data_IF_463275599071
#
_entry.id   IF_463275599071
#
_cell.length_a   1.000
_cell.length_b   1.000
_cell.length_c   1.000
_cell.angle_alpha   90.00
_cell.angle_beta   90.00
_cell.angle_gamma   90.00
#
_symmetry.space_group_name_H-M   'P 1'
#
loop_
_entity.id
_entity.type
_entity.pdbx_description
1 polymer ?
#
# COMPACT_ATOMS: atom_id res chain seq x y z
N UNK A 1 33.99 -3.39 -5.10
CA UNK A 1 32.76 -3.55 -4.90
C UNK A 1 31.57 -2.10 -4.35
N UNK A 2 31.20 -1.42 -5.18
CA UNK A 2 30.30 -0.12 -4.51
C UNK A 2 29.39 -0.41 -3.70
N UNK A 3 29.18 0.50 -2.95
CA UNK A 3 28.53 0.63 -1.58
C UNK A 3 27.11 1.06 -2.03
N UNK A 4 26.10 0.05 -1.68
CA UNK A 4 24.36 0.02 -1.60
C UNK A 4 24.42 0.85 -0.58
N UNK A 5 23.86 2.24 -1.12
CA UNK A 5 23.25 3.35 -0.21
C UNK A 5 21.61 3.03 -0.27
N UNK A 6 21.13 2.58 0.93
CA UNK A 6 19.90 2.50 1.45
C UNK A 6 18.90 3.91 0.39
N UNK A 7 17.63 3.47 -0.10
CA UNK A 7 16.90 4.76 -0.95
C UNK A 7 16.13 5.12 0.50
N UNK A 8 15.97 6.17 0.42
CA UNK A 8 15.02 7.43 1.11
C UNK A 8 13.81 6.62 0.97
N UNK A 9 12.93 6.40 2.24
CA UNK A 9 11.89 6.02 2.28
C UNK A 9 10.86 7.07 1.64
N UNK A 10 10.00 7.04 0.80
CA UNK A 10 8.82 7.68 0.43
C UNK A 10 7.48 7.65 1.43
N UNK A 11 7.29 8.72 1.81
CA UNK A 11 6.45 8.86 3.02
C UNK A 11 4.71 9.19 2.48
N UNK A 12 4.74 9.23 1.28
CA UNK A 12 3.41 9.32 0.29
C UNK A 12 2.42 8.29 0.76
N UNK A 13 1.12 8.23 0.70
CA UNK A 13 0.41 6.77 0.59
C UNK A 13 0.79 5.96 -1.28
N UNK A 14 0.81 5.29 -1.25
CA UNK A 14 1.29 3.99 -3.00
C UNK A 14 -0.66 2.84 -2.29
N UNK A 15 -0.85 2.27 -3.77
CA UNK A 15 -1.49 1.12 -3.74
C UNK A 15 -0.73 -0.19 -3.71
N UNK A 16 -0.82 -1.15 -3.52
CA UNK A 16 -0.28 -2.27 -4.05
C UNK A 16 -0.49 -2.77 -4.89
N UNK A 17 -0.17 -2.98 -6.07
CA UNK A 17 -0.12 -4.16 -7.22
C UNK A 17 1.02 -4.96 -7.51
N UNK A 18 -0.02 -6.23 -7.41
CA UNK A 18 0.92 -7.30 -7.97
C UNK A 18 1.97 -7.08 -9.53
N UNK A 19 2.92 -7.53 -9.25
CA UNK A 19 3.88 -7.18 -10.83
C UNK A 19 2.86 -8.44 -12.08
N UNK A 20 2.05 -9.08 -11.67
CA UNK A 20 1.44 -9.75 -12.89
C UNK A 20 0.12 -9.37 -12.81
N UNK A 21 -0.28 -8.28 -12.26
CA UNK A 21 -1.78 -7.87 -12.17
C UNK A 21 -2.45 -7.99 -13.52
N UNK A 22 -1.53 -7.14 -14.32
CA UNK A 22 -2.04 -6.69 -15.80
C UNK A 22 -2.04 -8.06 -16.45
N UNK A 23 -1.96 -9.49 -16.78
CA UNK A 23 -1.91 -10.72 -16.92
C UNK A 23 -2.73 -11.47 -16.27
N UNK A 24 -3.85 -10.96 -15.39
CA UNK A 24 -4.74 -11.55 -14.39
C UNK A 24 -6.04 -12.05 -15.34
N UNK A 25 -6.38 -12.59 -15.29
CA UNK A 25 -8.05 -12.81 -16.88
C UNK A 25 -8.60 -11.32 -16.69
N UNK A 26 -9.15 -10.74 -15.74
CA UNK A 26 -10.02 -10.21 -15.53
C UNK A 26 -9.09 -8.89 -15.79
N UNK A 27 -8.34 -8.70 -15.59
CA UNK A 27 -7.88 -7.23 -15.99
C UNK A 27 -7.03 -7.27 -17.44
N UNK A 28 -6.59 -8.26 -18.16
CA UNK A 28 -6.25 -8.68 -19.39
C UNK A 28 -7.53 -8.77 -20.27
N UNK A 29 -8.39 -8.87 -20.43
CA UNK A 29 -9.65 -9.34 -21.08
C UNK A 29 -10.07 -7.80 -20.68
N UNK A 30 -9.55 -6.73 -19.93
CA UNK A 30 -10.23 -5.29 -20.15
C UNK A 30 -9.41 -4.43 -21.44
N UNK A 31 -10.18 -3.37 -21.28
CA UNK A 31 -9.09 -2.05 -22.54
C UNK A 31 -8.50 -1.72 -21.30
N UNK A 32 -7.13 -0.53 -21.99
CA UNK A 32 -6.41 -0.61 -21.34
C UNK A 32 -6.61 1.17 -20.61
N UNK A 33 -8.03 1.81 -21.12
CA UNK A 33 -8.27 2.92 -20.71
C UNK A 33 -9.30 2.45 -19.33
N UNK A 34 -9.81 1.36 -19.39
CA UNK A 34 -10.68 0.81 -18.33
C UNK A 34 -9.21 -0.18 -17.37
N UNK A 35 -8.22 -0.70 -17.52
CA UNK A 35 -6.85 -0.87 -16.76
C UNK A 35 -6.49 0.56 -15.83
N UNK A 36 -6.20 1.34 -16.90
CA UNK A 36 -5.81 2.56 -15.90
C UNK A 36 -6.72 3.09 -15.47
N UNK A 37 -8.18 3.32 -15.64
CA UNK A 37 -9.51 3.56 -14.03
C UNK A 37 -9.74 3.02 -13.56
N UNK A 38 -9.12 1.39 -13.31
CA UNK A 38 -9.51 0.02 -12.04
C UNK A 38 -8.20 1.34 -11.44
N UNK A 39 -6.88 1.11 -11.86
CA UNK A 39 -5.83 1.72 -11.23
C UNK A 39 -5.74 3.02 -9.81
N UNK A 40 -6.90 3.88 -11.19
CA UNK A 40 -7.20 5.46 -10.14
C UNK A 40 -8.31 5.18 -9.44
N UNK A 41 -9.24 4.20 -10.01
CA UNK A 41 -9.96 4.25 -8.54
C UNK A 41 -8.86 3.64 -7.41
N UNK A 42 -8.77 2.69 -7.76
CA UNK A 42 -8.00 1.62 -6.05
C UNK A 42 -6.71 2.76 -5.77
N UNK A 43 -6.26 3.74 -5.81
CA UNK A 43 -5.98 4.64 -5.56
C UNK A 43 -6.38 5.98 -5.00
N UNK A 44 -7.66 5.85 -5.68
CA UNK A 44 -8.95 7.35 -5.40
C UNK A 44 -9.45 6.57 -3.86
N UNK A 45 -9.53 4.98 -3.87
CA UNK A 45 -10.18 4.23 -2.53
C UNK A 45 -9.18 4.52 -1.30
N UNK A 46 -7.98 4.54 -1.49
CA UNK A 46 -6.93 4.20 -0.98
C UNK A 46 -6.74 6.17 -0.10
N UNK A 47 -6.68 6.87 -0.86
CA UNK A 47 -6.61 7.96 -0.29
C UNK A 47 -8.02 8.53 -0.12
N UNK A 48 -8.93 8.37 0.00
CA UNK A 48 -9.92 8.24 0.75
C UNK A 48 -10.81 8.12 1.85
N UNK A 49 -9.83 6.62 1.57
CA UNK A 49 -10.08 5.85 2.59
C UNK A 49 -11.77 4.60 2.64
N UNK A 50 -11.76 4.61 1.53
CA UNK A 50 -13.28 4.33 1.04
C UNK A 50 -13.40 2.71 1.19
N UNK A 51 -12.46 2.01 1.63
CA UNK A 51 -12.39 0.81 1.84
C UNK A 51 -13.24 -0.20 0.49
N UNK A 52 -12.68 0.53 -0.43
CA UNK A 52 -12.66 -0.11 -2.33
C UNK A 52 -14.53 0.70 -2.79
N UNK A 53 -14.95 1.31 -1.90
CA UNK A 53 -16.57 1.87 -2.12
C UNK A 53 -16.33 3.10 -2.80
N UNK A 54 -17.16 3.05 -4.01
CA UNK A 54 -16.44 4.31 -4.79
C UNK A 54 -18.31 4.92 -5.23
N UNK A 55 -18.59 5.82 -5.22
CA UNK A 55 -20.32 6.72 -5.77
C UNK A 55 -20.35 6.45 -7.41
N UNK A 56 -21.53 6.39 -8.07
CA UNK A 56 -21.17 6.32 -9.25
C UNK A 56 -21.50 7.08 -10.17
N UNK A 57 -20.84 8.41 -9.42
CA UNK A 57 -20.18 9.68 -10.88
C UNK A 57 -18.76 9.36 -10.76
N UNK A 58 -18.11 8.60 -9.52
CA UNK A 58 -16.63 8.37 -9.88
C UNK A 58 -16.95 7.31 -10.70
N UNK A 59 -17.37 6.20 -10.14
CA UNK A 59 -17.40 5.02 -11.24
C UNK A 59 -17.55 5.25 -12.96
N UNK A 60 -18.58 6.45 -13.31
CA UNK A 60 -18.31 6.57 -14.39
C UNK A 60 -17.94 7.73 -14.93
N UNK A 61 -16.39 8.22 -14.20
CA UNK A 61 -15.78 9.18 -14.43
C UNK A 61 -15.28 9.35 -15.92
N UNK A 62 -15.06 7.62 -16.18
CA UNK A 62 -14.38 7.67 -17.90
C UNK A 62 -15.35 7.26 -19.46
N UNK A 63 -16.45 7.42 -18.53
CA UNK A 63 -17.81 7.88 -19.88
C UNK A 63 -18.02 6.19 -19.48
N UNK A 64 -19.14 5.81 -20.52
CA UNK A 64 -20.58 4.94 -20.22
C UNK A 64 -19.34 3.48 -20.43
N UNK A 65 -18.90 3.58 -21.71
CA UNK A 65 -17.79 2.71 -22.08
C UNK A 65 -17.15 1.56 -21.40
N UNK A 66 -16.03 2.35 -20.96
CA UNK A 66 -15.49 2.11 -19.59
C UNK A 66 -15.88 1.54 -18.71
N UNK A 67 -17.06 2.30 -17.81
CA UNK A 67 -18.25 1.96 -16.88
C UNK A 67 -18.63 0.31 -17.04
N UNK A 68 -19.56 0.62 -18.70
CA UNK A 68 -19.73 -0.41 -18.58
C UNK A 68 -18.84 -1.77 -18.77
N UNK A 69 -17.20 -1.86 -19.09
CA UNK A 69 -16.12 -2.87 -18.94
C UNK A 69 -16.23 -3.03 -17.31
N UNK A 70 -16.07 -2.44 -17.14
CA UNK A 70 -15.60 -2.44 -15.40
C UNK A 70 -16.65 -3.01 -14.36
N UNK A 71 -17.96 -2.90 -14.88
CA UNK A 71 -19.27 -3.38 -14.17
C UNK A 71 -19.95 -4.72 -14.94
N UNK A 72 -19.15 -5.13 -15.87
CA UNK A 72 -19.79 -6.37 -16.86
C UNK A 72 -18.86 -7.74 -16.32
N UNK A 73 -19.46 -8.88 -16.31
CA UNK A 73 -18.32 -9.96 -16.32
C UNK A 73 -17.79 -9.87 -17.75
N UNK A 74 -16.53 -9.77 -17.80
CA UNK A 74 -15.81 -10.06 -19.45
C UNK A 74 -15.36 -10.97 -19.59
N UNK A 75 -14.89 -11.88 -18.04
CA UNK A 75 -14.65 -13.33 -18.07
C UNK A 75 -15.94 -13.83 -17.53
N UNK A 76 -16.35 -15.53 -18.25
CA UNK A 76 -17.19 -16.40 -17.34
C UNK A 76 -16.58 -16.65 -16.21
N UNK A 77 -17.57 -16.78 -14.91
CA UNK A 77 -17.17 -17.04 -13.76
C UNK A 77 -15.64 -16.36 -12.64
N UNK A 78 -15.96 -15.60 -13.41
CA UNK A 78 -15.30 -14.38 -12.23
C UNK A 78 -15.91 -12.97 -11.79
N UNK A 79 -16.87 -12.85 -12.44
CA UNK A 79 -17.69 -11.54 -11.89
C UNK A 79 -17.22 -10.35 -12.65
N UNK A 80 -17.53 -9.35 -11.65
CA UNK A 80 -17.38 -7.69 -12.66
C UNK A 80 -16.23 -7.26 -11.81
N UNK A 81 -15.68 -6.03 -12.04
CA UNK A 81 -14.09 -5.60 -11.53
C UNK A 81 -14.85 -4.19 -10.29
N UNK A 82 -16.24 -3.97 -11.09
CA UNK A 82 -17.48 -3.08 -9.71
C UNK A 82 -18.56 -3.56 -9.83
N UNK A 83 -18.64 -4.06 -8.80
CA UNK A 83 -19.82 -5.01 -8.06
C UNK A 83 -21.04 -3.66 -7.72
N UNK A 84 -21.90 -3.54 -8.39
CA UNK A 84 -23.27 -2.97 -7.74
C UNK A 84 -23.22 -2.98 -6.47
N UNK A 85 -24.15 -2.07 -5.72
CA UNK A 85 -24.17 -2.41 -4.36
C UNK A 85 -25.59 -1.61 -4.22
N UNK A 86 -26.29 -2.25 -3.22
CA UNK A 86 -27.80 -1.47 -2.79
C UNK A 86 -28.19 -0.18 -2.70
N UNK A 87 -26.82 0.11 -2.14
CA UNK A 87 -27.04 1.59 -1.88
C UNK A 87 -26.92 2.65 -3.21
N UNK A 88 -26.55 2.14 -4.30
CA UNK A 88 -26.25 2.70 -5.56
C UNK A 88 -24.53 3.44 -5.46
N UNK A 89 -24.04 2.53 -5.13
CA UNK A 89 -22.54 2.78 -4.93
C UNK A 89 -21.89 1.75 -5.81
N UNK A 90 -20.56 1.53 -5.92
CA UNK A 90 -20.20 0.14 -6.81
C UNK A 90 -18.90 -0.31 -5.57
N UNK A 91 -18.55 -0.97 -5.79
CA UNK A 91 -17.09 -2.07 -4.81
C UNK A 91 -16.16 -2.52 -5.95
N UNK A 92 -14.92 -2.30 -5.64
CA UNK A 92 -14.13 -2.38 -6.10
C UNK A 92 -13.67 -4.19 -5.64
N UNK A 93 -14.08 -5.48 -6.95
CA UNK A 93 -13.52 -6.48 -6.31
C UNK A 93 -12.25 -6.68 -5.37
N UNK A 94 -12.22 -7.45 -4.30
CA UNK A 94 -11.32 -7.69 -4.06
C UNK A 94 -10.27 -6.41 -3.24
N UNK A 95 -10.93 -5.21 -3.07
CA UNK A 95 -9.98 -4.63 -2.63
C UNK A 95 -9.55 -4.93 -1.44
N UNK A 96 -10.29 -5.45 -0.41
CA UNK A 96 -9.32 -5.09 0.86
C UNK A 96 -8.51 -6.47 0.99
N UNK A 97 -8.47 -7.65 0.13
CA UNK A 97 -7.55 -8.61 -0.10
C UNK A 97 -5.84 -8.12 -0.40
N UNK A 98 -5.97 -7.35 -0.92
CA UNK A 98 -4.95 -6.28 -1.70
C UNK A 98 -4.60 -5.14 -0.80
N UNK A 99 -5.37 -4.31 -0.30
CA UNK A 99 -5.15 -3.06 0.08
C UNK A 99 -5.44 -3.02 1.61
N UNK A 100 -4.70 -2.26 2.14
CA UNK A 100 -5.46 -1.97 3.62
C UNK A 100 -6.44 -1.65 3.63
N UNK A 101 -7.67 -2.15 4.55
CA UNK A 101 -8.61 -1.50 5.08
C UNK A 101 -8.08 0.21 5.79
N UNK A 102 -9.61 1.43 6.02
CA UNK A 102 -9.40 2.99 6.34
C UNK A 102 -8.71 2.30 8.24
N UNK A 103 -9.00 1.35 8.64
CA UNK A 103 -8.81 0.93 10.24
C UNK A 103 -7.08 0.25 10.14
N UNK A 104 -6.89 -0.39 9.48
CA UNK A 104 -5.48 -0.68 9.86
C UNK A 104 -4.27 0.19 9.28
N UNK A 105 -4.66 1.33 7.96
CA UNK A 105 -3.73 2.11 8.08
C UNK A 105 -3.95 3.21 9.34
N UNK A 106 -5.00 3.46 9.77
CA UNK A 106 -5.03 4.50 10.72
C UNK A 106 -3.97 3.78 12.03
N UNK A 107 -4.51 2.44 12.19
CA UNK A 107 -3.60 1.42 13.20
C UNK A 107 -2.09 1.55 13.12
N UNK A 108 -1.82 1.27 11.63
CA UNK A 108 -0.14 1.67 10.93
C UNK A 108 0.52 3.07 11.20
N UNK A 109 -0.37 3.91 11.48
CA UNK A 109 -0.47 5.47 11.34
C UNK A 109 0.11 6.06 12.86
N UNK A 110 -0.62 5.76 13.69
CA UNK A 110 -0.52 5.37 15.39
C UNK A 110 0.41 4.76 15.64
N UNK A 111 0.76 3.22 15.32
CA UNK A 111 1.80 2.67 15.34
C UNK A 111 3.51 3.38 15.15
N UNK A 112 3.71 3.96 14.02
CA UNK A 112 4.39 4.44 13.45
C UNK A 112 4.75 5.94 14.32
N UNK A 113 3.53 6.89 14.29
CA UNK A 113 3.71 7.67 15.64
C UNK A 113 4.31 7.65 16.37
N UNK A 114 3.53 6.79 17.31
CA UNK A 114 4.48 6.00 18.56
C UNK A 114 5.90 5.96 18.57
N UNK A 115 5.98 5.14 17.51
CA UNK A 115 7.24 4.69 17.57
C UNK A 115 8.30 5.75 17.14
N UNK A 116 7.72 6.98 16.62
CA UNK A 116 8.58 8.38 15.99
C UNK A 116 8.86 8.72 16.91
N UNK A 117 7.92 8.87 17.81
CA UNK A 117 8.12 10.03 19.02
C UNK A 117 8.77 9.02 20.25
N UNK A 118 9.05 7.77 20.30
CA UNK A 118 9.71 6.75 21.08
C UNK A 118 12.00 7.02 20.48
N UNK A 119 11.48 7.55 19.29
CA UNK A 119 12.80 7.63 18.32
C UNK A 119 13.64 9.02 18.46
N UNK A 120 12.89 9.42 18.86
CA UNK A 120 13.40 11.06 18.12
C UNK A 120 13.77 11.70 19.68
N UNK A 121 13.86 10.51 21.47
CA UNK A 121 14.27 11.25 22.19
C UNK A 121 15.92 10.86 22.37
N UNK A 122 16.68 11.79 22.40
CA UNK A 122 18.22 12.01 22.74
C UNK A 122 18.88 10.87 22.93
N UNK A 123 19.47 10.13 22.61
CA UNK A 123 20.06 8.81 23.39
C UNK A 123 21.10 9.22 24.80
N UNK A 124 19.94 8.87 25.49
CA UNK A 124 21.09 9.37 26.71
C UNK A 124 22.26 8.26 27.34
N UNK A 125 22.65 7.65 26.62
CA UNK A 125 23.94 7.09 27.27
C UNK A 125 25.01 7.30 25.94
N UNK A 126 26.16 8.10 26.66
CA UNK A 126 27.31 8.09 26.16
C UNK A 126 28.19 6.96 26.06
N UNK A 127 28.50 6.06 24.59
CA UNK A 127 29.47 4.93 24.88
C UNK A 127 30.82 5.17 26.22
N UNK A 128 30.83 3.75 26.88
CA UNK A 128 31.39 3.48 27.92
C UNK A 128 33.10 3.33 26.84
N UNK A 129 33.70 4.71 26.62
CA UNK A 129 35.30 4.74 26.38
C UNK A 129 35.68 3.98 27.41
N UNK A 130 36.60 2.70 27.22
CA UNK A 130 37.79 1.69 27.81
C UNK A 130 37.75 0.75 27.45
N UNK A 131 38.71 0.92 26.63
CA UNK A 131 39.52 -0.32 25.97
C UNK A 131 40.66 -0.05 26.71
N UNK A 132 40.79 -0.06 28.44
CA UNK A 132 42.00 -0.42 28.98
C UNK A 132 42.53 -1.96 28.72
N UNK A 133 43.00 -1.82 27.72
CA UNK A 133 44.55 -3.18 27.50
C UNK A 133 45.47 -3.23 28.76
N UNK A 134 44.63 -4.38 29.51
CA UNK A 134 45.42 -5.06 30.60
C UNK A 134 46.79 -5.58 30.09
N UNK A 135 47.79 -4.82 30.66
CA UNK A 135 49.22 -5.29 30.70
C UNK A 135 49.40 -5.92 32.25
N UNK A 136 49.99 -7.15 32.12
CA UNK A 136 49.93 -8.42 33.02
C UNK A 136 51.17 -7.76 33.51
N UNK A 137 51.51 -7.39 34.51
CA UNK A 137 53.17 -7.40 35.20
C UNK A 137 52.82 -9.11 35.67
N UNK A 138 53.89 -9.39 35.34
CA UNK A 138 54.34 -10.40 36.00
C UNK A 138 55.40 -10.39 36.94
N UNK A 139 54.82 -10.83 38.60
CA UNK A 139 55.78 -10.66 39.59
C UNK A 139 57.29 -10.90 39.45
N UNK A 140 58.07 -11.02 39.81
CA UNK A 140 59.31 -11.28 39.90
C UNK A 140 60.24 -10.85 41.49
N UNK A 141 60.10 -11.82 42.55
CA UNK A 141 60.81 -12.00 43.51
C UNK A 141 60.50 -10.68 44.38
#
# INVERSE_FOLDING_TARGET
MGRVVARKKDGRSFIAVHDDAMDHPKIEAMSDTAKVHWLRLTGWCNRMRTDGYVSAAKAKERGPKVFKELTTELVPGRGAMLEAQPDGRYRLHDYLNHQWSKEEIELQAAKNRENGAKGGRPRTQPKPTGLEHGLRVVGET
#
